data_IF_963290126456
#
_entry.id   IF_963290126456
#
_cell.length_a   1.000
_cell.length_b   1.000
_cell.length_c   1.000
_cell.angle_alpha   90.00
_cell.angle_beta   90.00
_cell.angle_gamma   90.00
#
_symmetry.space_group_name_H-M   'P 1'
#
loop_
_entity.id
_entity.type
_entity.pdbx_description
1 polymer ?
#
# COMPACT_ATOMS: atom_id res chain seq x y z
N UNK A 1 0.36 -19.06 38.44
CA UNK A 1 -0.19 -18.50 37.37
C UNK A 1 1.05 -17.46 37.11
N UNK A 2 1.30 -17.74 35.84
CA UNK A 2 2.39 -16.62 35.04
C UNK A 2 1.75 -15.23 34.95
N UNK A 3 2.57 -14.37 35.63
CA UNK A 3 1.85 -12.58 34.83
C UNK A 3 2.83 -12.52 33.30
N UNK A 4 1.18 -12.53 33.00
CA UNK A 4 1.42 -11.95 31.42
C UNK A 4 2.15 -10.16 31.51
N UNK A 5 3.23 -10.24 30.85
CA UNK A 5 3.80 -8.59 31.09
C UNK A 5 3.00 -7.97 29.66
N UNK A 6 2.41 -7.38 30.02
CA UNK A 6 2.19 -6.08 28.49
C UNK A 6 3.71 -5.52 27.67
N UNK A 7 3.47 -6.27 26.55
CA UNK A 7 4.29 -5.95 25.84
C UNK A 7 4.29 -4.47 25.22
N UNK A 8 4.97 -3.62 25.20
CA UNK A 8 5.00 -2.39 24.47
C UNK A 8 5.41 -2.29 23.42
N UNK A 9 4.48 -1.56 22.23
CA UNK A 9 4.67 -1.01 21.18
C UNK A 9 5.84 -0.58 21.26
N UNK A 10 6.90 -0.74 20.45
CA UNK A 10 8.34 -0.23 19.81
C UNK A 10 8.21 0.99 18.72
N UNK A 11 8.04 2.03 19.02
CA UNK A 11 7.87 2.93 17.65
C UNK A 11 9.17 3.86 17.42
N UNK A 12 9.59 2.56 16.51
CA UNK A 12 11.10 3.06 15.44
C UNK A 12 10.84 4.29 15.06
N UNK A 13 10.30 5.49 15.34
CA UNK A 13 10.65 6.99 14.30
C UNK A 13 11.38 7.33 14.43
N UNK A 14 12.04 7.68 13.06
CA UNK A 14 13.21 8.38 12.62
C UNK A 14 12.76 9.63 12.13
N UNK A 15 12.72 10.11 13.46
CA UNK A 15 12.49 12.23 13.19
C UNK A 15 13.20 12.59 12.26
N UNK A 16 13.38 12.82 11.28
CA UNK A 16 13.67 13.97 10.11
C UNK A 16 13.13 15.37 10.23
N UNK A 17 13.79 15.93 10.86
CA UNK A 17 14.15 17.63 10.46
C UNK A 17 14.17 18.08 9.51
N UNK A 18 13.31 18.69 8.30
CA UNK A 18 13.80 19.00 7.09
C UNK A 18 14.64 19.93 7.46
N UNK A 19 16.12 20.00 7.79
CA UNK A 19 16.94 21.61 7.67
C UNK A 19 17.55 20.44 6.70
N UNK A 20 18.02 20.78 5.46
CA UNK A 20 19.40 20.28 4.53
C UNK A 20 19.99 19.43 4.61
N UNK A 21 20.10 18.40 4.31
CA UNK A 21 20.81 16.76 4.62
C UNK A 21 21.72 16.68 2.93
N UNK A 22 22.94 17.22 3.51
CA UNK A 22 23.74 16.60 2.57
C UNK A 22 24.62 15.54 3.61
N UNK A 23 24.59 14.47 2.75
CA UNK A 23 25.31 12.91 3.12
C UNK A 23 25.99 12.80 4.07
N UNK A 24 25.26 12.34 5.07
CA UNK A 24 25.74 11.33 6.16
C UNK A 24 25.25 9.72 6.43
N UNK A 25 25.94 8.96 7.31
CA UNK A 25 25.80 6.99 6.83
C UNK A 25 24.65 7.30 8.71
N UNK A 26 23.99 6.56 8.18
CA UNK A 26 22.73 6.16 9.46
C UNK A 26 23.33 5.29 10.80
N UNK A 27 23.91 6.27 11.41
CA UNK A 27 23.96 5.67 13.11
C UNK A 27 22.98 5.37 13.64
N UNK A 28 23.10 4.04 14.30
CA UNK A 28 21.72 3.76 15.04
C UNK A 28 21.70 4.47 16.44
N UNK A 29 20.27 5.03 16.41
CA UNK A 29 19.81 5.71 17.48
C UNK A 29 18.70 4.67 18.06
N UNK A 30 18.58 3.92 19.08
CA UNK A 30 17.38 3.92 19.62
C UNK A 30 16.63 5.10 20.62
N UNK A 31 15.02 4.96 20.21
CA UNK A 31 13.97 5.98 20.55
C UNK A 31 13.37 5.27 21.79
N UNK A 32 13.51 5.30 23.05
CA UNK A 32 13.15 4.31 23.46
C UNK A 32 11.33 5.48 23.85
N UNK A 33 10.32 4.75 23.33
CA UNK A 33 8.96 5.25 23.38
C UNK A 33 8.71 4.27 25.19
N UNK A 34 8.13 4.81 26.22
CA UNK A 34 7.60 4.07 27.76
C UNK A 34 7.06 5.44 27.94
N UNK A 35 5.70 5.65 27.38
CA UNK A 35 4.70 6.42 28.21
C UNK A 35 3.93 5.66 29.55
N UNK A 36 4.65 6.19 30.72
CA UNK A 36 4.11 5.77 32.18
C UNK A 36 4.09 6.95 32.47
N UNK A 37 4.48 8.07 32.23
CA UNK A 37 3.92 9.52 32.98
C UNK A 37 3.88 10.64 31.51
N UNK A 38 2.71 11.53 31.64
CA UNK A 38 2.30 12.46 30.45
C UNK A 38 3.65 13.21 30.07
N UNK A 39 4.47 12.80 29.45
CA UNK A 39 4.33 13.78 28.38
C UNK A 39 3.88 14.01 27.29
N UNK A 40 3.22 14.99 27.16
CA UNK A 40 2.55 15.51 25.74
C UNK A 40 3.33 16.41 24.90
N UNK A 41 4.53 15.38 24.39
CA UNK A 41 5.04 16.43 23.39
C UNK A 41 3.41 16.72 22.26
N UNK A 42 3.72 18.14 22.36
CA UNK A 42 3.17 19.01 21.14
C UNK A 42 3.27 18.38 20.07
N UNK A 43 3.15 17.11 19.11
CA UNK A 43 3.32 16.64 18.26
C UNK A 43 2.41 17.32 16.77
N UNK A 44 2.00 18.58 17.15
CA UNK A 44 0.97 19.17 16.32
C UNK A 44 1.79 19.56 14.94
N UNK A 45 2.99 19.16 14.67
CA UNK A 45 3.78 19.47 12.98
C UNK A 45 4.20 18.02 13.05
N UNK A 46 3.98 17.11 13.20
CA UNK A 46 4.07 15.46 12.60
C UNK A 46 3.53 14.91 11.87
N UNK A 47 4.14 15.47 10.69
CA UNK A 47 3.34 14.93 9.33
C UNK A 47 3.33 13.74 8.74
N UNK A 48 5.08 13.28 9.19
CA UNK A 48 5.26 11.58 8.56
C UNK A 48 5.73 11.10 9.52
N UNK A 49 5.18 9.76 9.14
CA UNK A 49 5.68 8.27 10.45
C UNK A 49 5.75 7.48 9.48
N UNK A 50 7.82 7.34 9.70
CA UNK A 50 8.38 6.21 8.63
C UNK A 50 8.50 5.25 9.68
N UNK A 51 8.68 4.03 9.58
CA UNK A 51 8.42 2.43 10.41
C UNK A 51 9.40 1.48 9.69
N UNK A 52 10.13 0.75 10.62
CA UNK A 52 10.45 -0.60 10.05
C UNK A 52 10.46 -1.60 10.77
N UNK A 53 10.26 -3.22 10.02
CA UNK A 53 10.30 -4.15 11.12
C UNK A 53 8.84 -3.84 12.09
N UNK A 54 7.70 -3.46 11.86
CA UNK A 54 6.70 -3.48 12.63
C UNK A 54 5.36 -4.32 12.93
N UNK A 55 5.03 -4.63 14.22
CA UNK A 55 4.24 -5.58 14.07
C UNK A 55 2.88 -4.71 14.61
N UNK A 56 1.81 -4.74 13.96
CA UNK A 56 0.39 -3.75 13.93
C UNK A 56 -0.57 -4.55 13.55
N UNK A 57 -0.86 -4.95 14.73
CA UNK A 57 -2.04 -6.31 14.60
C UNK A 57 -3.17 -5.99 15.75
N UNK A 58 -4.12 -6.81 15.92
CA UNK A 58 -5.09 -6.40 16.92
C UNK A 58 -4.86 -6.40 18.05
N UNK A 59 -4.18 -7.47 18.33
CA UNK A 59 -3.79 -8.11 19.82
C UNK A 59 -2.66 -6.96 20.24
N UNK A 60 -2.25 -6.23 19.73
CA UNK A 60 -1.53 -4.83 20.27
C UNK A 60 -2.53 -3.75 20.76
N UNK A 61 -3.49 -3.83 22.00
CA UNK A 61 -4.52 -2.97 22.76
C UNK A 61 -4.09 -1.60 22.25
N UNK A 62 -4.25 -1.25 21.57
CA UNK A 62 -4.56 0.54 21.58
C UNK A 62 -5.82 0.70 22.19
N UNK A 63 -6.32 1.01 23.15
CA UNK A 63 -7.21 1.79 23.56
C UNK A 63 -6.72 3.80 23.86
N UNK A 64 -6.69 4.23 22.29
CA UNK A 64 -6.59 5.53 22.10
C UNK A 64 -8.09 6.22 20.83
N UNK A 65 -8.37 6.97 21.69
CA UNK A 65 -9.21 8.46 20.67
C UNK A 65 -8.01 9.29 19.90
N UNK A 66 -6.82 9.34 20.07
CA UNK A 66 -6.15 10.48 19.86
C UNK A 66 -5.99 10.12 18.29
N UNK A 67 -6.09 11.88 17.85
CA UNK A 67 -5.91 11.90 16.32
C UNK A 67 -4.64 12.36 16.35
N UNK A 68 -4.08 11.89 15.04
CA UNK A 68 -2.78 12.38 14.79
C UNK A 68 -2.86 12.96 13.31
N UNK A 69 -2.02 13.93 13.45
CA UNK A 69 -2.16 14.80 12.34
C UNK A 69 -0.91 14.62 10.99
N UNK A 70 -0.77 12.93 10.85
CA UNK A 70 0.16 12.81 9.89
C UNK A 70 -0.46 12.89 8.57
N UNK A 71 0.30 13.22 7.42
CA UNK A 71 -0.13 13.37 6.51
C UNK A 71 0.03 12.54 4.92
N UNK A 72 1.58 11.56 5.96
CA UNK A 72 2.30 10.61 5.33
C UNK A 72 2.37 8.88 6.30
N UNK A 73 2.34 8.16 6.19
CA UNK A 73 2.63 6.43 6.60
C UNK A 73 3.23 5.78 5.98
N UNK A 74 4.64 5.73 6.15
CA UNK A 74 5.62 4.53 5.14
C UNK A 74 6.05 3.44 6.18
N UNK A 75 5.50 2.44 5.86
CA UNK A 75 5.87 1.54 7.35
C UNK A 75 6.92 0.12 5.87
N UNK A 76 8.05 0.04 6.35
CA UNK A 76 8.52 -1.20 5.55
C UNK A 76 8.60 -2.30 6.50
N UNK A 77 8.62 -3.74 5.40
CA UNK A 77 8.60 -4.77 6.40
C UNK A 77 7.57 -4.84 7.79
N UNK A 78 6.61 -4.92 7.68
CA UNK A 78 5.51 -4.60 8.22
C UNK A 78 4.37 -5.09 8.35
N UNK A 79 3.73 -6.01 9.46
CA UNK A 79 2.66 -6.86 9.43
C UNK A 79 1.51 -5.47 10.09
N UNK A 80 0.62 -5.74 8.56
CA UNK A 80 -0.79 -4.61 9.40
C UNK A 80 -1.72 -5.33 8.90
N UNK A 81 -2.59 -5.73 10.07
CA UNK A 81 -4.22 -6.18 9.82
C UNK A 81 -5.09 -5.26 9.67
N UNK A 82 -6.66 -5.90 9.24
CA UNK A 82 -7.16 -5.11 8.51
C UNK A 82 -8.58 -3.92 9.92
N UNK A 83 -7.81 -4.16 11.26
CA UNK A 83 -8.54 -3.85 12.38
C UNK A 83 -7.13 -2.64 12.72
N UNK A 84 -6.51 -2.58 12.73
CA UNK A 84 -5.13 -1.88 12.90
C UNK A 84 -5.02 -1.35 11.43
N UNK A 85 -5.45 -1.24 10.43
CA UNK A 85 -5.08 -0.40 8.73
C UNK A 85 -6.67 0.58 9.43
N UNK A 86 -7.63 0.14 9.61
CA UNK A 86 -8.93 0.88 9.94
C UNK A 86 -8.75 1.98 11.27
N UNK A 87 -7.95 1.57 12.31
CA UNK A 87 -7.21 2.06 13.51
C UNK A 87 -7.08 3.77 12.80
N UNK A 88 -5.63 3.32 12.32
CA UNK A 88 -4.77 4.21 11.80
C UNK A 88 -5.56 5.12 10.48
N UNK A 89 -6.44 4.57 9.66
CA UNK A 89 -7.23 5.58 8.99
C UNK A 89 -7.68 6.66 9.52
N UNK A 90 -8.51 5.80 10.75
CA UNK A 90 -10.10 6.26 11.67
C UNK A 90 -9.20 8.00 12.38
N UNK A 91 -7.51 7.71 13.05
CA UNK A 91 -6.92 7.90 13.83
C UNK A 91 -6.03 9.25 13.21
N UNK A 92 -5.93 8.94 11.92
CA UNK A 92 -5.32 9.85 11.06
C UNK A 92 -6.14 10.57 10.03
N UNK A 93 -7.44 11.48 10.45
CA UNK A 93 -7.92 12.06 9.27
C UNK A 93 -7.40 13.01 7.91
N UNK A 94 -5.89 13.31 8.14
CA UNK A 94 -5.32 14.17 7.17
C UNK A 94 -4.50 13.40 5.95
N UNK A 95 -4.23 12.03 6.77
CA UNK A 95 -3.36 11.07 6.01
C UNK A 95 -4.16 10.59 4.10
N UNK A 96 -3.01 11.38 3.72
CA UNK A 96 -2.89 11.25 2.43
C UNK A 96 -2.35 9.81 1.64
N UNK A 97 -0.91 9.80 2.20
CA UNK A 97 0.11 8.87 1.77
C UNK A 97 -0.07 7.13 2.77
N UNK A 98 -0.20 6.19 2.47
CA UNK A 98 -0.13 5.27 2.95
C UNK A 98 0.85 4.34 1.90
N UNK A 99 1.99 3.88 2.73
CA UNK A 99 2.87 3.19 2.22
C UNK A 99 3.44 1.68 2.85
N UNK A 100 2.97 0.57 2.54
CA UNK A 100 3.28 -0.64 3.35
C UNK A 100 3.87 -1.76 2.18
N UNK A 101 4.96 -1.95 3.05
CA UNK A 101 5.47 -3.28 2.72
C UNK A 101 5.37 -4.22 3.95
N UNK A 102 4.44 -5.41 3.30
CA UNK A 102 4.08 -5.93 4.26
C UNK A 102 5.25 -6.87 4.56
N UNK A 103 5.55 -7.30 5.38
CA UNK A 103 7.33 -7.87 6.51
C UNK A 103 6.97 -9.36 6.03
N UNK A 104 8.00 -10.15 6.07
CA UNK A 104 8.38 -11.98 5.97
C UNK A 104 8.50 -11.89 7.41
N UNK A 105 8.05 -13.28 7.40
CA UNK A 105 8.00 -14.05 8.66
C UNK A 105 9.21 -13.93 10.09
N UNK A 106 10.16 -13.05 9.78
CA UNK A 106 10.77 -12.43 10.88
C UNK A 106 10.15 -11.29 11.75
N UNK A 107 9.27 -10.73 11.29
CA UNK A 107 7.87 -9.67 11.24
C UNK A 107 7.08 -10.70 12.50
N UNK A 108 6.49 -11.63 11.74
CA UNK A 108 5.06 -12.56 12.02
C UNK A 108 4.40 -13.00 10.99
N UNK A 109 4.00 -14.08 11.40
CA UNK A 109 2.85 -14.54 10.52
C UNK A 109 1.44 -14.05 10.69
N UNK A 110 0.65 -13.76 9.94
CA UNK A 110 -0.63 -13.31 9.40
C UNK A 110 -0.83 -13.25 8.01
N UNK A 111 -2.66 -13.68 7.93
CA UNK A 111 -3.03 -14.09 7.06
C UNK A 111 -3.63 -12.52 6.17
N UNK A 112 -3.17 -11.98 5.17
CA UNK A 112 -3.64 -10.68 4.84
C UNK A 112 -5.11 -10.67 4.06
N UNK A 113 -5.81 -10.46 4.84
CA UNK A 113 -7.20 -10.43 4.13
C UNK A 113 -7.85 -9.31 3.56
N UNK A 114 -7.64 -9.28 2.25
CA UNK A 114 -7.95 -8.27 1.50
C UNK A 114 -9.43 -7.63 1.57
N UNK A 115 -10.40 -8.09 1.65
CA UNK A 115 -11.78 -8.18 1.67
C UNK A 115 -11.86 -7.14 2.89
N UNK A 116 -11.21 -7.06 4.08
CA UNK A 116 -11.09 -7.18 5.60
C UNK A 116 -10.37 -5.63 5.14
N UNK A 117 -9.84 -5.64 4.64
CA UNK A 117 -9.12 -4.22 4.26
C UNK A 117 -9.36 -3.53 2.90
N UNK A 118 -10.47 -3.88 2.44
CA UNK A 118 -11.15 -3.26 1.45
C UNK A 118 -12.30 -2.35 2.09
N UNK A 119 -12.68 -3.37 3.08
CA UNK A 119 -13.79 -2.42 4.04
C UNK A 119 -12.97 -1.09 4.77
N UNK A 120 -12.03 -1.60 5.62
CA UNK A 120 -11.20 -0.56 6.43
C UNK A 120 -11.15 0.78 5.45
N UNK A 121 -10.66 0.49 4.16
CA UNK A 121 -10.24 1.46 2.83
C UNK A 121 -11.81 2.30 2.87
N UNK A 122 -12.61 1.27 2.62
CA UNK A 122 -14.05 2.16 2.25
C UNK A 122 -14.39 2.88 3.54
N UNK A 123 -14.35 2.76 4.54
CA UNK A 123 -15.05 3.06 5.83
C UNK A 123 -14.43 4.52 6.32
N UNK A 124 -13.09 4.39 6.21
CA UNK A 124 -11.89 5.33 6.94
C UNK A 124 -10.95 6.49 5.82
N UNK A 125 -10.54 5.74 4.89
CA UNK A 125 -9.62 5.84 3.89
C UNK A 125 -9.97 7.34 2.60
N UNK A 126 -11.31 7.65 3.18
CA UNK A 126 -11.74 8.91 1.74
C UNK A 126 -10.77 9.80 1.21
N UNK A 127 -9.52 10.13 2.34
CA UNK A 127 -8.91 11.23 2.19
C UNK A 127 -7.18 10.80 1.12
N UNK A 128 -7.06 9.53 1.28
CA UNK A 128 -6.33 8.94 0.95
C UNK A 128 -5.73 9.53 -0.55
N UNK A 129 -4.86 9.66 -1.00
CA UNK A 129 -4.34 9.83 -2.26
C UNK A 129 -3.54 8.78 -2.83
N UNK A 130 -2.72 8.11 -2.32
CA UNK A 130 -1.84 7.15 -2.66
C UNK A 130 -1.95 6.10 -1.55
N UNK A 131 -2.49 5.12 -2.25
CA UNK A 131 -2.02 3.97 -1.62
C UNK A 131 -1.13 2.28 -2.74
N UNK A 132 0.24 2.95 -1.57
CA UNK A 132 1.03 1.37 -1.98
C UNK A 132 1.00 0.14 -0.92
N UNK A 133 0.34 -0.99 -1.12
CA UNK A 133 0.50 -2.25 -0.39
C UNK A 133 1.34 -2.93 -1.70
N UNK A 134 2.53 -3.76 -0.63
CA UNK A 134 3.49 -4.15 -1.34
C UNK A 134 3.19 -5.60 -0.17
N UNK A 135 3.25 -7.23 -0.92
CA UNK A 135 2.51 -7.88 -0.47
C UNK A 135 3.56 -9.15 -0.58
N UNK A 136 4.53 -9.71 0.29
CA UNK A 136 5.36 -10.93 0.07
C UNK A 136 4.29 -12.32 0.39
N UNK A 137 4.33 -13.12 -0.99
CA UNK A 137 3.48 -14.11 -0.19
C UNK A 137 3.51 -14.84 0.15
N UNK A 138 3.48 -15.43 1.35
CA UNK A 138 3.45 -16.43 2.39
C UNK A 138 2.32 -16.85 2.76
N UNK A 139 0.88 -16.38 2.97
CA UNK A 139 -0.39 -16.68 3.04
C UNK A 139 -1.02 -16.19 2.66
N UNK A 140 -1.90 -15.69 1.93
CA UNK A 140 -2.82 -15.11 1.12
C UNK A 140 -4.18 -15.42 1.12
N UNK A 141 -5.14 -14.62 2.00
CA UNK A 141 -6.52 -14.47 1.95
C UNK A 141 -7.61 -14.78 1.18
N UNK A 142 -8.11 -15.27 -0.11
CA UNK A 142 -8.46 -14.92 -1.59
C UNK A 142 -9.16 -14.55 -1.88
N UNK A 143 -9.75 -13.34 -0.71
CA UNK A 143 -10.77 -12.16 -1.32
C UNK A 143 -10.66 -10.74 -1.51
N UNK A 144 -11.02 -10.15 -2.30
CA UNK A 144 -10.68 -8.99 -2.87
C UNK A 144 -10.70 -7.72 -2.06
N UNK A 145 -10.22 -6.63 -2.66
CA UNK A 145 -10.66 -5.32 -1.75
C UNK A 145 -12.52 -4.53 -2.20
N UNK A 146 -12.93 -5.18 -3.49
CA UNK A 146 -13.94 -4.83 -3.79
C UNK A 146 -14.06 -4.02 -4.43
N UNK A 147 -15.10 -2.90 -4.30
CA UNK A 147 -15.41 -1.37 -4.65
C UNK A 147 -14.48 -0.26 -4.14
N UNK A 148 -14.13 0.50 -4.65
CA UNK A 148 -13.22 1.32 -4.35
C UNK A 148 -13.58 2.72 -4.68
N UNK A 149 -14.50 2.80 -5.43
CA UNK A 149 -15.31 4.06 -6.03
C UNK A 149 -15.45 5.53 -5.40
N UNK A 150 -15.33 4.46 -4.00
CA UNK A 150 -16.41 5.44 -2.69
C UNK A 150 -14.76 6.33 -2.58
N UNK A 151 -13.12 6.24 -2.78
CA UNK A 151 -12.09 6.91 -2.70
C UNK A 151 -11.88 7.67 -3.76
N UNK A 152 -12.66 8.83 -3.97
CA UNK A 152 -12.71 9.54 -4.73
C UNK A 152 -11.48 10.35 -4.96
N UNK A 153 -10.75 10.48 -3.89
CA UNK A 153 -9.37 11.64 -3.97
C UNK A 153 -8.30 10.29 -4.20
N UNK A 154 -8.00 8.75 -4.52
CA UNK A 154 -7.21 8.25 -4.48
C UNK A 154 -6.99 8.58 -6.13
N UNK A 155 -5.24 8.82 -6.30
CA UNK A 155 -4.33 9.03 -7.56
C UNK A 155 -3.90 8.09 -7.54
N UNK A 156 -3.23 7.22 -7.00
CA UNK A 156 -2.56 6.38 -7.17
C UNK A 156 -2.38 5.16 -6.18
N UNK A 157 -2.89 3.72 -6.94
CA UNK A 157 -3.54 2.48 -6.49
C UNK A 157 -1.84 1.72 -7.29
N UNK A 158 -1.43 1.15 -5.82
CA UNK A 158 -0.51 0.21 -6.27
C UNK A 158 -0.71 -0.91 -4.95
N UNK A 159 -0.79 -2.01 -5.54
CA UNK A 159 -1.32 -3.51 -4.92
C UNK A 159 -1.64 -4.43 -5.43
N UNK A 160 -0.96 -5.83 -4.39
CA UNK A 160 -1.01 -6.95 -5.23
C UNK A 160 -2.22 -7.34 -6.59
N UNK A 161 -1.89 -8.28 -7.32
CA UNK A 161 -3.32 -8.45 -8.17
C UNK A 161 -3.81 -9.14 -7.34
N UNK A 162 -3.77 -10.12 -6.39
CA UNK A 162 -4.64 -10.86 -6.14
C UNK A 162 -5.65 -10.32 -5.02
N UNK A 163 -4.71 -8.74 -4.56
CA UNK A 163 -6.10 -7.95 -3.68
C UNK A 163 -7.04 -7.31 -4.70
N UNK A 164 -7.15 -7.16 -5.99
CA UNK A 164 -8.29 -7.15 -6.98
C UNK A 164 -8.74 -8.09 -7.56
N UNK A 165 -8.53 -9.53 -8.05
CA UNK A 165 -9.04 -10.53 -8.76
C UNK A 165 -9.39 -11.21 -7.45
N UNK A 166 -8.98 -11.72 -6.11
CA UNK A 166 -8.95 -12.41 -5.16
C UNK A 166 -8.34 -13.86 -5.98
N UNK A 167 -8.38 -15.25 -4.85
CA UNK A 167 -7.51 -15.98 -5.93
C UNK A 167 -8.48 -17.09 -6.62
N UNK A 168 -9.91 -16.44 -6.99
CA UNK A 168 -10.83 -17.21 -7.70
C UNK A 168 -10.53 -16.99 -8.75
N UNK A 169 -10.73 -18.29 -9.28
CA UNK A 169 -10.45 -18.88 -11.26
C UNK A 169 -10.32 -17.65 -12.37
N UNK A 170 -8.73 -18.26 -12.62
CA UNK A 170 -8.21 -17.19 -13.60
C UNK A 170 -8.89 -17.45 -14.82
N UNK A 171 -10.13 -18.13 -14.96
CA UNK A 171 -11.24 -18.03 -16.26
C UNK A 171 -12.01 -16.99 -16.43
N UNK A 172 -12.35 -16.09 -15.08
CA UNK A 172 -12.67 -14.58 -15.49
C UNK A 172 -11.72 -13.54 -15.70
N UNK A 173 -10.91 -13.67 -15.88
CA UNK A 173 -9.59 -12.46 -16.64
C UNK A 173 -10.44 -11.84 -17.84
N UNK A 174 -11.42 -12.34 -18.28
CA UNK A 174 -12.02 -12.43 -19.20
C UNK A 174 -13.06 -10.88 -19.42
N UNK A 175 -13.60 -10.99 -18.16
CA UNK A 175 -14.80 -10.40 -17.84
C UNK A 175 -14.43 -9.37 -16.77
N UNK A 176 -13.36 -8.73 -16.64
CA UNK A 176 -12.88 -7.10 -16.24
C UNK A 176 -13.69 -6.26 -16.08
N UNK A 177 -14.70 -6.09 -16.49
CA UNK A 177 -15.46 -5.05 -16.68
C UNK A 177 -15.99 -4.31 -15.53
N UNK A 178 -16.44 -5.19 -14.74
CA UNK A 178 -16.29 -4.85 -13.21
C UNK A 178 -14.69 -4.18 -12.20
N UNK A 179 -13.69 -4.45 -12.50
CA UNK A 179 -12.60 -3.69 -12.54
C UNK A 179 -12.90 -1.97 -13.04
N UNK A 180 -13.12 -2.11 -14.05
CA UNK A 180 -13.30 -0.56 -14.77
C UNK A 180 -14.20 0.14 -13.35
N UNK A 181 -15.34 -0.16 -13.60
CA UNK A 181 -16.48 -0.18 -12.94
C UNK A 181 -16.22 -0.09 -11.05
N UNK A 182 -14.95 -0.31 -10.51
CA UNK A 182 -14.82 -0.48 -8.97
C UNK A 182 -13.60 0.24 -9.04
N UNK A 183 -12.87 1.17 -9.49
CA UNK A 183 -11.73 1.91 -9.36
C UNK A 183 -11.97 3.47 -9.43
N UNK A 184 -11.83 4.01 -8.47
CA UNK A 184 -12.10 5.50 -8.39
C UNK A 184 -11.41 6.38 -9.66
N UNK A 185 -12.39 7.02 -10.61
CA UNK A 185 -11.72 8.15 -11.57
C UNK A 185 -11.23 9.08 -11.21
N UNK A 186 -10.58 9.26 -9.65
CA UNK A 186 -9.72 9.89 -9.69
C UNK A 186 -8.22 9.72 -10.06
N UNK A 187 -8.13 8.41 -10.37
CA UNK A 187 -7.09 7.25 -10.31
C UNK A 187 -5.89 7.61 -11.80
N UNK A 188 -4.88 8.17 -11.58
CA UNK A 188 -3.48 8.72 -12.59
C UNK A 188 -2.79 7.84 -12.36
N UNK A 189 -2.21 6.57 -11.30
CA UNK A 189 -1.82 5.93 -11.50
C UNK A 189 -1.87 4.54 -11.02
N UNK A 190 -2.47 3.78 -11.54
CA UNK A 190 -2.84 1.92 -11.14
C UNK A 190 -1.54 1.01 -11.28
N UNK A 191 -0.77 0.04 -10.58
CA UNK A 191 -0.15 -0.60 -10.78
C UNK A 191 -0.44 -1.82 -9.64
N UNK A 192 0.74 -3.34 -9.85
CA UNK A 192 0.43 -4.38 -8.52
C UNK A 192 2.10 -5.10 -9.26
N UNK A 193 1.74 -5.53 -7.44
CA UNK A 193 3.14 -5.85 -6.85
C UNK A 193 3.37 -7.32 -7.06
N UNK A 194 2.72 -8.89 -7.21
CA UNK A 194 2.81 -9.79 -6.64
C UNK A 194 3.14 -10.80 -8.06
N UNK A 195 3.35 -10.35 -9.40
CA UNK A 195 4.10 -10.69 -10.38
C UNK A 195 5.17 -11.58 -10.00
N UNK A 196 5.32 -13.10 -10.46
CA UNK A 196 6.12 -13.86 -10.26
C UNK A 196 6.55 -14.37 -11.51
N UNK A 197 5.48 -14.86 -12.48
CA UNK A 197 5.64 -15.81 -13.54
C UNK A 197 4.96 -15.17 -14.79
N UNK A 198 5.52 -15.47 -15.98
CA UNK A 198 4.90 -15.12 -17.47
C UNK A 198 3.55 -15.06 -17.71
N UNK A 199 2.86 -16.23 -16.46
CA UNK A 199 1.30 -16.79 -17.16
C UNK A 199 0.70 -15.47 -16.12
N UNK A 200 1.24 -14.82 -15.25
CA UNK A 200 0.41 -13.55 -14.37
C UNK A 200 0.61 -12.68 -15.32
N UNK A 201 2.07 -12.21 -15.79
CA UNK A 201 2.27 -11.64 -16.79
C UNK A 201 1.23 -11.57 -18.08
N UNK A 202 0.80 -12.40 -18.27
CA UNK A 202 0.20 -12.38 -19.79
C UNK A 202 -1.36 -11.96 -19.36
N UNK A 203 -1.72 -12.29 -17.98
CA UNK A 203 -3.02 -11.96 -17.57
C UNK A 203 -3.16 -10.66 -17.44
N UNK A 204 -2.17 -9.80 -16.72
CA UNK A 204 -2.25 -8.77 -16.26
C UNK A 204 -2.32 -7.83 -17.39
N UNK A 205 -0.95 -8.21 -18.35
CA UNK A 205 -1.51 -7.53 -20.23
C UNK A 205 -2.59 -7.45 -20.69
N UNK A 206 -3.48 -8.51 -20.05
CA UNK A 206 -4.88 -8.17 -20.53
C UNK A 206 -5.64 -7.43 -19.61
N UNK A 207 -5.42 -7.13 -18.48
CA UNK A 207 -6.00 -6.43 -17.51
C UNK A 207 -5.37 -5.12 -17.88
N UNK A 208 -4.00 -4.63 -17.96
CA UNK A 208 -3.90 -2.90 -18.21
C UNK A 208 -4.34 -2.82 -19.81
N UNK A 209 -4.76 -3.73 -20.50
CA UNK A 209 -4.85 -3.47 -21.98
C UNK A 209 -6.67 -3.04 -22.14
N UNK A 210 -7.46 -3.42 -21.37
CA UNK A 210 -8.67 -2.78 -20.93
C UNK A 210 -8.56 -0.98 -20.78
N UNK A 211 -7.87 -0.93 -19.47
CA UNK A 211 -7.64 0.42 -18.93
C UNK A 211 -7.17 1.33 -20.44
N UNK A 212 -6.26 0.77 -21.06
CA UNK A 212 -5.93 1.54 -22.40
C UNK A 212 -7.08 1.65 -23.41
N UNK A 213 -8.02 0.67 -23.68
CA UNK A 213 -8.76 0.10 -24.96
C UNK A 213 -10.34 1.36 -24.15
N UNK A 214 -10.58 1.43 -23.11
CA UNK A 214 -11.43 1.74 -22.26
C UNK A 214 -11.36 3.13 -21.46
N UNK A 215 -11.54 4.41 -22.81
CA UNK A 215 -11.24 5.62 -22.07
C UNK A 215 -12.21 6.21 -20.92
N UNK A 216 -12.48 5.50 -20.20
CA UNK A 216 -13.39 5.52 -18.95
C UNK A 216 -12.72 5.98 -17.64
N UNK A 217 -11.53 6.09 -17.74
CA UNK A 217 -10.64 6.32 -16.76
C UNK A 217 -9.49 7.42 -17.43
N UNK A 218 -10.41 8.52 -17.24
CA UNK A 218 -9.46 9.28 -18.54
C UNK A 218 -8.55 10.34 -17.59
N UNK A 219 -8.32 10.25 -16.03
CA UNK A 219 -7.57 10.44 -15.56
C UNK A 219 -6.14 9.48 -15.22
N UNK A 220 -6.27 8.75 -15.60
CA UNK A 220 -5.10 7.28 -15.75
C UNK A 220 -4.39 7.79 -16.85
N UNK A 221 -3.02 7.87 -16.50
CA UNK A 221 -1.79 8.29 -17.26
C UNK A 221 -0.95 7.30 -17.06
N UNK A 222 -0.59 6.54 -15.71
CA UNK A 222 0.56 5.56 -15.51
C UNK A 222 0.06 4.36 -15.64
N UNK A 223 0.99 3.13 -15.94
CA UNK A 223 0.36 2.22 -15.62
C UNK A 223 1.53 1.12 -15.20
N UNK A 224 1.59 0.52 -14.22
CA UNK A 224 2.85 0.21 -13.12
C UNK A 224 3.06 -1.53 -13.43
N UNK A 225 3.83 -2.23 -13.47
CA UNK A 225 3.90 -3.99 -13.36
C UNK A 225 5.09 -4.20 -12.82
N UNK A 226 4.97 -4.59 -12.31
CA UNK A 226 6.06 -5.43 -11.47
C UNK A 226 6.84 -6.50 -12.62
N UNK A 227 7.84 -6.40 -13.36
CA UNK A 227 7.88 -7.44 -14.40
C UNK A 227 9.75 -8.11 -13.88
N UNK A 228 9.86 -8.97 -13.75
CA UNK A 228 11.38 -9.83 -13.86
C UNK A 228 11.92 -9.28 -15.25
N UNK A 229 12.58 -8.03 -15.64
CA UNK A 229 13.23 -7.77 -16.75
C UNK A 229 12.41 -8.03 -18.46
N UNK A 230 12.13 -7.84 -18.36
CA UNK A 230 11.02 -7.63 -19.63
C UNK A 230 10.02 -6.60 -19.42
N UNK A 231 10.10 -5.80 -20.84
CA UNK A 231 9.33 -4.69 -21.19
C UNK A 231 7.97 -5.37 -21.62
N UNK A 232 6.80 -4.30 -22.11
CA UNK A 232 5.83 -4.66 -22.46
C UNK A 232 5.79 -4.82 -23.98
N UNK A 233 5.35 -6.21 -24.43
CA UNK A 233 5.79 -6.60 -25.97
C UNK A 233 4.16 -6.21 -26.64
N UNK A 234 3.44 -6.02 -25.93
CA UNK A 234 1.87 -6.10 -26.57
C UNK A 234 1.18 -4.78 -26.54
N UNK A 235 1.54 -3.72 -25.29
CA UNK A 235 0.68 -2.60 -25.21
C UNK A 235 0.88 -1.28 -25.48
N UNK A 236 1.93 -1.12 -26.02
CA UNK A 236 2.57 0.22 -26.94
C UNK A 236 1.29 0.33 -27.88
N UNK A 237 0.50 1.44 -28.27
CA UNK A 237 -0.35 1.76 -28.86
C UNK A 237 0.49 3.57 -29.08
N UNK A 238 -0.52 4.51 -30.25
CA UNK A 238 -0.83 5.56 -30.64
C UNK A 238 -0.76 6.60 -28.93
N UNK A 239 -1.49 6.21 -28.00
CA UNK A 239 -1.39 6.96 -27.03
C UNK A 239 -0.83 6.52 -25.67
N UNK A 240 -0.25 5.44 -25.66
CA UNK A 240 0.57 4.90 -24.96
C UNK A 240 2.24 4.67 -24.86
N UNK A 241 3.04 4.46 -23.95
CA UNK A 241 4.20 4.68 -24.63
C UNK A 241 4.76 3.85 -23.13
N UNK A 242 5.83 2.79 -23.87
CA UNK A 242 6.20 1.94 -22.99
C UNK A 242 7.66 2.96 -22.39
N UNK A 243 7.84 3.42 -21.74
CA UNK A 243 8.99 4.30 -20.65
C UNK A 243 10.07 3.73 -20.24
N UNK A 244 10.25 2.10 -20.36
CA UNK A 244 10.98 1.10 -20.12
C UNK A 244 10.63 0.79 -18.73
N UNK A 245 11.98 0.53 -17.88
CA UNK A 245 12.27 0.39 -16.39
C UNK A 245 12.59 1.12 -15.71
N UNK A 246 11.68 1.24 -14.05
CA UNK A 246 11.94 2.03 -13.11
C UNK A 246 12.26 1.02 -11.65
N UNK A 247 13.44 1.63 -10.99
CA UNK A 247 13.32 1.30 -9.43
C UNK A 247 12.60 1.87 -8.82
N UNK A 248 11.71 0.95 -8.21
CA UNK A 248 11.10 1.25 -6.43
C UNK A 248 12.29 1.49 -5.90
N UNK A 249 11.79 2.41 -4.83
CA UNK A 249 12.26 2.96 -3.48
C UNK A 249 12.91 1.57 -2.75
N UNK A 250 12.24 0.33 -2.62
CA UNK A 250 13.21 -0.84 -2.58
C UNK A 250 13.72 -2.24 -3.21
N UNK A 251 13.81 -0.83 -4.19
CA UNK A 251 15.22 -1.73 -5.30
C UNK A 251 14.42 -2.99 -6.47
N UNK A 252 13.61 -3.13 -6.24
CA UNK A 252 12.13 -3.45 -7.16
C UNK A 252 12.35 -3.08 -8.50
N UNK A 253 12.48 -4.14 -9.15
CA UNK A 253 11.97 -3.46 -11.01
C UNK A 253 10.79 -3.47 -11.57
N UNK A 254 10.16 -2.42 -12.00
CA UNK A 254 8.82 -1.87 -12.65
C UNK A 254 9.28 -1.72 -13.36
N UNK A 255 8.05 -2.20 -14.96
CA UNK A 255 7.92 -1.88 -16.31
C UNK A 255 6.80 -0.69 -16.11
N UNK A 256 6.62 0.06 -16.87
CA UNK A 256 6.14 1.42 -16.94
C UNK A 256 5.69 1.90 -18.26
N UNK A 257 3.78 1.82 -18.63
CA UNK A 257 3.62 2.15 -19.31
C UNK A 257 3.03 3.97 -18.80
N UNK A 258 2.97 4.44 -20.00
CA UNK A 258 2.59 6.16 -19.99
C UNK A 258 1.69 6.73 -21.21
N UNK A 259 0.56 7.37 -20.60
CA UNK A 259 -0.42 8.23 -21.40
C UNK A 259 0.66 9.27 -21.83
N UNK A 260 0.71 9.53 -23.75
CA UNK A 260 0.85 10.30 -24.35
C UNK A 260 0.41 11.81 -24.09
#
# INVERSE_FOLDING_TARGET
MPQVMPRRLYIRSTIQRIEDAQHLPLGHRELHYSSRRGAYFATTTLRTLTGYSLRCTEEDNLASTELFMFTKIDLENALLDSARLGYILASCPRLRTLLVEVGDACVGTGEVDFASLGDALRQHGKTLKHLHLEVIPNEICASPFGDLNILSMLQSLVVPFVALFGQEDESKAGELDWLVDTLPNSLQLFGGTDIENESECAELESVLGKFVIFDEHKALSTLWARRIGQAYSGLTSSAWEDIGVQRSRYGKVWSVLKRR
#
